data_IF_064464483701
#
_entry.id   IF_064464483701
#
_cell.length_a   1.000
_cell.length_b   1.000
_cell.length_c   1.000
_cell.angle_alpha   90.00
_cell.angle_beta   90.00
_cell.angle_gamma   90.00
#
_symmetry.space_group_name_H-M   'P 1'
#
loop_
_entity.id
_entity.type
_entity.pdbx_description
1 polymer ?
#
# COMPACT_ATOMS: atom_id res chain seq x y z
N UNK A 1 -17.20 16.76 1.96
CA UNK A 1 -16.57 15.58 3.24
C UNK A 1 -17.56 14.47 2.81
N UNK A 2 -16.63 13.31 2.15
CA UNK A 2 -16.92 12.26 1.18
C UNK A 2 -15.95 11.59 1.15
N UNK A 3 -14.88 11.98 0.26
CA UNK A 3 -13.96 11.71 -0.74
C UNK A 3 -12.95 11.11 0.46
N UNK A 4 -12.69 10.83 1.18
CA UNK A 4 -11.71 10.30 2.21
C UNK A 4 -12.22 8.54 2.57
N UNK A 5 -13.54 8.58 2.50
CA UNK A 5 -14.06 7.38 2.80
C UNK A 5 -14.29 6.14 1.90
N UNK A 6 -13.97 6.61 0.75
CA UNK A 6 -14.45 5.65 -0.69
C UNK A 6 -13.00 5.01 -1.07
N UNK A 7 -11.40 5.99 -0.46
CA UNK A 7 -10.09 5.45 -0.79
C UNK A 7 -10.14 4.62 0.47
N UNK A 8 -10.18 4.87 1.64
CA UNK A 8 -9.97 4.27 2.89
C UNK A 8 -10.47 2.60 2.45
N UNK A 9 -11.94 2.82 2.07
CA UNK A 9 -12.48 1.37 1.92
C UNK A 9 -11.89 0.33 0.95
N UNK A 10 -11.46 0.80 0.04
CA UNK A 10 -10.63 0.37 -1.16
C UNK A 10 -9.04 0.03 -0.74
N UNK A 11 -8.53 0.64 -0.09
CA UNK A 11 -7.32 0.24 0.75
C UNK A 11 -7.38 -0.97 1.29
N UNK A 12 -9.00 -0.81 2.68
CA UNK A 12 -9.12 -2.17 3.31
C UNK A 12 -9.47 -3.29 2.14
N UNK A 13 -10.15 -3.29 1.47
CA UNK A 13 -10.39 -4.14 0.80
C UNK A 13 -9.06 -4.72 0.00
N UNK A 14 -8.04 -4.23 -0.39
CA UNK A 14 -7.07 -4.87 -0.67
C UNK A 14 -6.55 -5.42 0.30
N UNK A 15 -5.99 -5.07 1.59
CA UNK A 15 -5.46 -5.67 2.52
C UNK A 15 -5.97 -6.58 2.87
N UNK A 16 -7.12 -6.72 3.18
CA UNK A 16 -7.76 -8.09 3.59
C UNK A 16 -8.00 -9.24 2.38
N UNK A 17 -7.83 -8.88 0.99
CA UNK A 17 -7.26 -10.09 -0.12
C UNK A 17 -5.88 -10.52 -0.08
N UNK A 18 -4.86 -9.20 0.35
CA UNK A 18 -4.14 -9.98 0.97
C UNK A 18 -3.52 -10.87 1.78
N UNK A 19 -4.03 -10.27 3.10
CA UNK A 19 -4.39 -11.28 4.37
C UNK A 19 -4.94 -12.65 3.79
N UNK A 20 -5.70 -13.02 2.73
CA UNK A 20 -6.36 -14.03 2.81
C UNK A 20 -5.29 -15.05 1.78
N UNK A 21 -4.32 -13.95 1.07
CA UNK A 21 -3.19 -14.93 0.33
C UNK A 21 -2.53 -15.39 1.28
N UNK A 22 -1.98 -14.63 2.03
CA UNK A 22 -1.15 -14.88 3.14
C UNK A 22 -1.27 -16.36 3.67
N UNK A 23 -2.68 -16.10 3.94
CA UNK A 23 -3.41 -17.33 4.93
C UNK A 23 -3.31 -18.67 3.67
N UNK A 24 -3.24 -18.41 2.70
CA UNK A 24 -3.24 -19.60 1.59
C UNK A 24 -1.77 -20.12 1.70
N UNK A 25 -0.79 -18.92 1.48
CA UNK A 25 0.98 -19.13 1.74
C UNK A 25 1.15 -20.36 2.69
N UNK A 26 0.14 -20.01 4.10
CA UNK A 26 0.54 -20.87 5.33
C UNK A 26 0.03 -22.44 4.89
N UNK A 27 -0.81 -22.50 4.42
CA UNK A 27 -1.95 -23.55 4.11
C UNK A 27 -0.86 -24.67 3.08
N UNK A 28 -0.07 -23.74 1.89
CA UNK A 28 0.78 -24.56 1.19
C UNK A 28 1.58 -25.00 2.00
N UNK A 29 2.59 -24.62 2.64
CA UNK A 29 3.80 -24.61 3.68
C UNK A 29 3.27 -26.02 4.78
N UNK A 30 1.85 -25.68 5.26
CA UNK A 30 1.22 -27.03 5.69
C UNK A 30 1.42 -28.12 5.28
N UNK A 31 0.82 -27.99 3.62
CA UNK A 31 0.75 -28.94 2.96
C UNK A 31 2.01 -29.59 2.07
N UNK A 32 3.25 -29.06 2.66
CA UNK A 32 4.46 -29.55 1.60
C UNK A 32 4.41 -29.30 0.31
N UNK A 33 4.13 -28.30 0.26
CA UNK A 33 3.97 -27.21 -1.61
C UNK A 33 5.11 -27.34 -2.15
N UNK A 34 5.35 -27.50 -3.12
CA UNK A 34 6.67 -26.79 -4.21
C UNK A 34 7.10 -25.81 -3.43
N UNK A 35 8.32 -25.33 -3.38
CA UNK A 35 8.90 -24.27 -3.53
C UNK A 35 8.65 -22.56 -4.26
N UNK A 36 9.08 -23.34 -5.45
CA UNK A 36 8.16 -22.46 -6.65
C UNK A 36 7.09 -21.51 -6.56
N UNK A 37 6.04 -22.39 -6.31
CA UNK A 37 4.54 -22.03 -6.01
C UNK A 37 4.38 -21.40 -4.81
N UNK A 38 4.84 -21.62 -3.29
CA UNK A 38 5.07 -20.77 -2.44
C UNK A 38 5.81 -19.36 -2.59
N UNK A 39 6.94 -19.40 -3.55
CA UNK A 39 7.79 -18.21 -3.86
C UNK A 39 6.49 -17.63 -4.80
N UNK A 40 6.05 -17.85 -5.82
CA UNK A 40 5.38 -17.41 -6.54
C UNK A 40 4.10 -16.71 -5.82
N UNK A 41 3.30 -17.48 -4.84
CA UNK A 41 2.56 -16.83 -3.88
C UNK A 41 2.82 -15.46 -3.47
N UNK A 42 3.62 -15.50 -2.67
CA UNK A 42 4.43 -14.60 -1.85
C UNK A 42 4.95 -13.42 -2.99
N UNK A 43 5.34 -13.73 -3.89
CA UNK A 43 5.35 -12.77 -4.83
C UNK A 43 3.97 -12.39 -5.33
N UNK A 44 3.27 -13.06 -5.71
CA UNK A 44 1.68 -12.53 -5.61
C UNK A 44 1.37 -11.09 -4.34
N UNK A 45 1.77 -11.72 -3.25
CA UNK A 45 1.02 -11.05 -1.52
C UNK A 45 2.43 -9.74 -1.74
N UNK A 46 3.55 -9.61 -1.96
CA UNK A 46 4.38 -8.59 -2.43
C UNK A 46 3.87 -7.73 -3.13
N UNK A 47 3.50 -7.85 -4.76
CA UNK A 47 2.69 -7.08 -5.47
C UNK A 47 1.61 -6.52 -4.87
N UNK A 48 0.57 -6.87 -4.02
CA UNK A 48 -0.67 -6.61 -3.53
C UNK A 48 -0.08 -5.59 -3.06
N UNK A 49 0.50 -6.11 -1.67
CA UNK A 49 1.06 -4.39 -0.84
C UNK A 49 2.10 -3.71 -1.67
N UNK A 50 2.78 -3.78 -2.58
CA UNK A 50 3.19 -2.36 -3.26
C UNK A 50 2.15 -1.59 -3.52
N UNK A 51 1.00 -2.30 -4.25
CA UNK A 51 0.01 -1.41 -5.10
C UNK A 51 -0.68 -0.39 -3.75
N UNK A 52 -0.81 -1.35 -2.63
CA UNK A 52 -1.42 -0.71 -1.27
C UNK A 52 -0.63 0.35 -0.67
N UNK A 53 0.84 0.25 -0.68
CA UNK A 53 1.80 1.86 -0.67
C UNK A 53 1.68 2.82 -1.17
N UNK A 54 1.24 2.18 -2.39
CA UNK A 54 1.75 3.49 -3.73
C UNK A 54 0.08 3.90 -3.25
N UNK A 55 -1.38 3.39 -3.74
CA UNK A 55 -2.34 4.44 -2.96
C UNK A 55 -2.14 5.07 -2.49
N UNK A 56 -1.62 4.93 -0.71
CA UNK A 56 -1.70 5.32 0.29
C UNK A 56 -0.75 7.10 0.21
N UNK A 57 0.44 6.57 -0.72
CA UNK A 57 1.26 7.37 -0.63
C UNK A 57 0.79 8.88 -2.01
N UNK A 58 -0.04 7.98 -2.94
CA UNK A 58 -0.82 8.64 -3.94
C UNK A 58 -1.63 9.70 -3.45
N UNK A 59 -2.60 9.21 -2.49
CA UNK A 59 -3.78 10.26 -1.60
C UNK A 59 -2.86 11.14 -0.62
N UNK A 60 -2.26 11.09 -0.14
CA UNK A 60 -1.38 11.71 0.44
C UNK A 60 -0.34 12.75 -0.07
N UNK A 61 0.04 12.41 -1.49
CA UNK A 61 0.52 13.62 -2.40
C UNK A 61 -0.61 14.42 -3.06
N UNK A 62 -1.68 14.03 -3.54
CA UNK A 62 -3.27 14.41 -3.33
C UNK A 62 -3.57 15.12 -2.67
N UNK A 63 -3.50 15.05 -1.51
CA UNK A 63 -3.83 16.02 -0.45
C UNK A 63 -2.74 16.99 -0.46
N UNK A 64 -1.50 17.08 -0.09
CA UNK A 64 -0.69 18.30 -0.76
C UNK A 64 -0.77 19.04 -1.35
N UNK A 65 -1.57 18.83 -2.48
CA UNK A 65 -2.29 19.73 -3.67
C UNK A 65 -3.30 20.35 -3.07
N UNK A 66 -4.50 19.28 -2.44
CA UNK A 66 -5.77 20.41 -2.49
C UNK A 66 -5.56 20.70 -1.00
N UNK A 67 -5.08 20.38 -0.03
CA UNK A 67 -4.69 21.17 1.47
C UNK A 67 -3.59 21.45 1.59
N UNK A 68 -2.95 22.84 0.90
CA UNK A 68 -2.24 22.88 0.76
C UNK A 68 -1.43 23.93 2.52
N UNK A 69 -0.11 23.59 3.04
CA UNK A 69 -0.32 24.32 4.61
C UNK A 69 0.31 25.30 4.20
N UNK A 70 0.16 26.43 4.97
CA UNK A 70 -0.10 28.27 4.72
C UNK A 70 1.42 28.47 4.92
N UNK A 71 2.14 27.50 5.31
CA UNK A 71 3.73 27.72 5.69
C UNK A 71 4.55 27.28 4.32
N UNK A 72 5.39 27.76 3.77
CA UNK A 72 5.61 27.10 2.34
C UNK A 72 7.05 26.47 2.79
N UNK A 73 7.50 26.51 4.29
CA UNK A 73 8.67 25.28 4.67
C UNK A 73 7.68 24.12 4.82
N UNK A 74 7.03 24.20 5.96
CA UNK A 74 6.16 22.74 5.88
C UNK A 74 5.83 22.34 4.95
N UNK A 75 5.23 22.92 3.93
CA UNK A 75 4.23 22.15 2.75
C UNK A 75 5.91 21.72 1.70
N UNK A 76 6.28 22.53 1.78
CA UNK A 76 8.02 21.81 1.22
C UNK A 76 8.38 20.36 1.95
N UNK A 77 8.46 20.54 3.16
CA UNK A 77 8.62 18.99 4.21
C UNK A 77 7.94 17.98 3.77
N UNK A 78 6.68 18.72 3.83
CA UNK A 78 5.69 17.52 3.81
C UNK A 78 5.68 16.75 2.41
N UNK A 79 5.63 17.59 1.09
CA UNK A 79 5.62 17.60 0.16
C UNK A 79 7.16 15.71 -0.37
N UNK A 80 8.15 16.48 0.22
CA UNK A 80 9.66 15.61 0.29
C UNK A 80 9.66 14.53 1.28
N UNK A 81 8.54 14.73 2.16
CA UNK A 81 8.34 13.14 3.04
C UNK A 81 7.09 12.36 2.39
N UNK A 82 6.48 12.58 1.29
CA UNK A 82 5.65 11.88 0.35
C UNK A 82 6.47 11.31 -1.04
N UNK A 83 7.60 12.37 -1.13
CA UNK A 83 8.28 11.87 -2.38
C UNK A 83 8.97 10.47 -1.68
N UNK A 84 9.94 10.90 -0.25
CA UNK A 84 10.59 9.80 0.11
C UNK A 84 10.45 8.41 -0.27
N UNK A 85 8.76 8.60 0.02
CA UNK A 85 8.16 6.95 0.38
C UNK A 85 7.67 6.48 -0.99
N UNK A 86 8.26 7.29 -1.77
CA UNK A 86 7.60 6.12 -3.03
C UNK A 86 9.45 5.49 -3.53
N UNK A 87 10.50 6.60 -3.29
CA UNK A 87 12.02 6.41 -3.89
C UNK A 87 12.68 4.86 -2.70
N UNK A 88 12.62 5.33 -1.44
CA UNK A 88 12.80 3.56 -0.58
C UNK A 88 12.24 2.47 -1.10
N UNK A 89 12.15 2.31 -1.64
CA UNK A 89 11.96 0.76 -2.03
C UNK A 89 13.28 -0.32 -1.94
#
# INVERSE_FOLDING_TARGET
>A
MDKTRSDQKNVLNRLKRAEGQIRGVQKMIEEEKECIDIITQLSAVRSSIDRVMGMIVAENLKDCFENPEKDPQEQAQKLEQAIQMIIKK
#
